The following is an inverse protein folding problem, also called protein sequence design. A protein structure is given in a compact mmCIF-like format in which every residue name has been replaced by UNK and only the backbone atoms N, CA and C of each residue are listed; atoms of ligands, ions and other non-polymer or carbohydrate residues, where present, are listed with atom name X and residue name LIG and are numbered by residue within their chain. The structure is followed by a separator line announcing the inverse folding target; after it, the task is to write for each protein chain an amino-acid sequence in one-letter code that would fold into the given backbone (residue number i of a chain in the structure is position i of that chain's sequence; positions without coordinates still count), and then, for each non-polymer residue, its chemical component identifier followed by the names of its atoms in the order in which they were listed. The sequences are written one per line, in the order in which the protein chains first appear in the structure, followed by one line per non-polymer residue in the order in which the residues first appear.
data_IF_719785196747
#
_entry.id   IF_719785196747
#
_cell.length_a   1.000
_cell.length_b   1.000
_cell.length_c   1.000
_cell.angle_alpha   90.00
_cell.angle_beta   90.00
_cell.angle_gamma   90.00
#
_symmetry.space_group_name_H-M   'P 1'
#
loop_
_entity.id
_entity.type
_entity.pdbx_description
1 polymer ?
#
# COMPACT_ATOMS: atom_id res chain seq x y z
N UNK A 1 65.25 9.11 41.57
CA UNK A 1 65.38 9.14 39.61
C UNK A 1 64.75 8.16 38.75
N UNK A 2 63.18 8.89 38.47
CA UNK A 2 63.08 9.52 37.32
C UNK A 2 62.95 8.35 36.52
N UNK A 3 61.74 8.03 35.80
CA UNK A 3 61.06 8.39 35.51
C UNK A 3 59.70 7.41 34.70
N UNK A 4 58.37 8.32 35.06
CA UNK A 4 57.52 7.66 34.32
C UNK A 4 57.35 7.45 32.72
N UNK A 5 56.70 6.09 32.72
CA UNK A 5 56.32 5.89 31.07
C UNK A 5 54.54 5.13 31.18
N UNK A 6 53.87 6.03 31.99
CA UNK A 6 52.55 5.45 31.35
C UNK A 6 52.42 6.57 30.03
N UNK A 7 52.31 5.99 29.20
CA UNK A 7 51.28 6.45 27.68
C UNK A 7 50.54 5.04 27.62
N UNK A 8 49.48 5.31 28.08
CA UNK A 8 47.93 5.86 27.77
C UNK A 8 47.90 5.72 25.90
N UNK A 9 47.48 4.57 25.83
CA UNK A 9 47.02 4.55 24.47
C UNK A 9 45.88 5.00 24.28
N UNK A 10 45.39 6.05 24.47
CA UNK A 10 44.39 6.72 24.37
C UNK A 10 43.39 5.95 23.44
N UNK A 11 42.46 5.44 23.92
CA UNK A 11 41.06 5.32 22.71
C UNK A 11 40.98 6.48 21.72
N UNK A 12 41.22 6.19 20.77
CA UNK A 12 41.46 7.74 19.57
C UNK A 12 39.55 7.25 19.70
N UNK A 13 38.83 8.01 20.99
CA UNK A 13 37.33 8.56 20.28
C UNK A 13 36.85 9.36 18.97
N UNK A 14 37.27 8.75 18.00
CA UNK A 14 36.81 9.12 16.51
C UNK A 14 35.64 9.88 16.46
N UNK A 15 35.50 11.05 17.08
CA UNK A 15 33.76 11.52 16.20
C UNK A 15 33.78 11.28 15.25
N UNK A 16 32.82 10.34 14.15
CA UNK A 16 32.84 10.47 12.43
C UNK A 16 32.63 11.52 12.62
N UNK A 17 33.44 12.19 11.18
CA UNK A 17 33.50 13.14 10.64
C UNK A 17 32.08 13.36 9.88
N UNK A 18 31.65 14.57 10.33
CA UNK A 18 29.75 15.17 9.58
C UNK A 18 29.20 14.26 8.37
N UNK A 19 30.74 14.26 7.47
CA UNK A 19 29.93 13.75 6.43
C UNK A 19 29.69 11.99 6.04
N UNK A 20 30.88 11.29 7.02
CA UNK A 20 30.82 9.94 7.41
C UNK A 20 29.28 9.57 8.26
N UNK A 21 29.23 10.58 9.22
CA UNK A 21 27.79 10.51 9.80
C UNK A 21 26.46 10.48 9.18
N UNK A 22 26.57 11.65 7.88
CA UNK A 22 25.71 11.40 6.89
C UNK A 22 25.12 10.19 5.95
N UNK A 23 26.59 9.72 5.57
CA UNK A 23 26.67 8.29 5.03
C UNK A 23 25.87 7.20 5.78
N UNK A 24 26.37 6.83 6.84
CA UNK A 24 25.80 6.30 7.70
C UNK A 24 24.16 6.07 8.03
N UNK A 25 23.41 7.52 8.14
CA UNK A 25 22.32 7.79 7.88
C UNK A 25 21.49 7.37 6.49
N UNK A 26 22.16 8.25 6.05
CA UNK A 26 21.32 7.72 4.08
C UNK A 26 21.60 6.19 4.02
N UNK A 27 22.36 5.27 4.38
CA UNK A 27 22.44 4.07 4.54
C UNK A 27 21.61 3.73 5.11
N UNK A 28 21.25 3.62 6.60
CA UNK A 28 20.48 3.11 6.69
C UNK A 28 18.84 3.68 6.73
N UNK A 29 18.78 4.56 6.27
CA UNK A 29 17.15 5.05 5.51
C UNK A 29 16.93 4.14 4.14
N UNK A 30 17.97 3.72 3.54
CA UNK A 30 18.14 3.22 2.48
C UNK A 30 17.61 1.64 2.73
N UNK A 31 18.23 0.91 3.67
CA UNK A 31 18.10 -0.75 4.59
C UNK A 31 16.43 -0.34 4.87
N UNK A 32 16.02 1.04 5.71
CA UNK A 32 14.60 0.63 5.85
C UNK A 32 13.64 0.86 5.07
N UNK A 33 13.81 1.66 3.85
CA UNK A 33 12.94 1.87 2.27
C UNK A 33 12.94 0.23 1.61
N UNK A 34 14.35 -0.36 1.68
CA UNK A 34 14.25 -1.87 1.33
C UNK A 34 12.92 -2.90 2.39
N UNK A 35 13.05 -2.50 3.16
CA UNK A 35 12.95 -3.63 4.36
C UNK A 35 11.37 -3.33 3.85
N UNK A 36 10.74 -2.03 3.57
CA UNK A 36 9.37 -1.59 3.82
C UNK A 36 9.03 -2.06 2.29
N UNK A 37 9.75 -1.92 1.23
CA UNK A 37 9.24 -2.19 -0.25
C UNK A 37 9.26 -4.18 -0.18
N UNK A 38 10.21 -4.79 0.28
CA UNK A 38 10.19 -6.30 1.03
C UNK A 38 9.08 -6.59 1.89
N UNK A 39 8.60 -5.99 2.83
CA UNK A 39 7.21 -6.06 3.38
C UNK A 39 6.19 -6.07 2.40
N UNK A 40 5.85 -4.99 2.25
CA UNK A 40 5.06 -4.52 0.78
C UNK A 40 4.60 -5.56 -0.23
N UNK A 41 5.69 -5.78 -1.20
CA UNK A 41 5.84 -6.68 -1.55
C UNK A 41 5.05 -8.46 -1.46
N UNK A 42 6.16 -8.84 0.11
CA UNK A 42 5.11 -10.04 0.85
C UNK A 42 3.69 -9.72 0.93
N UNK A 43 3.49 -8.54 1.25
CA UNK A 43 1.79 -8.47 1.81
C UNK A 43 0.92 -8.56 0.45
N UNK A 44 1.30 -7.81 -0.73
CA UNK A 44 0.62 -7.62 -1.96
C UNK A 44 0.70 -8.92 -2.19
N UNK A 45 1.62 -10.28 -2.21
CA UNK A 45 1.71 -11.56 -2.80
C UNK A 45 0.97 -12.29 -2.03
N UNK A 46 0.78 -12.17 -0.84
CA UNK A 46 -0.27 -12.87 0.09
C UNK A 46 -1.71 -12.58 -0.46
N UNK A 47 -2.03 -11.39 -0.61
CA UNK A 47 -3.55 -10.73 -0.79
C UNK A 47 -3.76 -11.67 -2.33
N UNK A 48 -3.19 -11.29 -3.03
CA UNK A 48 -3.17 -12.31 -4.60
C UNK A 48 -3.29 -13.46 -4.22
N UNK A 49 -2.33 -14.32 -3.24
CA UNK A 49 -2.66 -15.84 -3.27
C UNK A 49 -3.96 -15.45 -2.66
N UNK A 50 -4.11 -14.80 -1.59
CA UNK A 50 -5.30 -15.16 -0.90
C UNK A 50 -6.90 -15.14 -1.70
N UNK A 51 -6.34 -13.90 -3.01
CA UNK A 51 -7.80 -13.80 -3.83
C UNK A 51 -7.79 -14.85 -4.62
N UNK A 52 -7.12 -15.53 -5.34
CA UNK A 52 -6.79 -16.41 -5.92
C UNK A 52 -7.47 -17.74 -5.10
N UNK A 53 -7.20 -17.95 -4.01
CA UNK A 53 -7.93 -19.25 -3.28
C UNK A 53 -9.50 -18.94 -2.79
N UNK A 54 -9.85 -17.49 -3.06
CA UNK A 54 -11.08 -17.26 -2.73
C UNK A 54 -12.22 -18.11 -3.79
N UNK A 55 -11.30 -17.30 -5.11
CA UNK A 55 -11.83 -17.42 -6.09
C UNK A 55 -12.19 -19.30 -6.37
N UNK A 56 -11.02 -19.79 -6.03
CA UNK A 56 -11.04 -21.53 -6.29
C UNK A 56 -12.34 -21.95 -5.23
N UNK A 57 -11.91 -21.62 -4.26
CA UNK A 57 -13.75 -21.83 -3.15
C UNK A 57 -14.61 -21.70 -3.34
N UNK A 58 -14.81 -20.46 -4.44
CA UNK A 58 -15.93 -19.89 -4.70
C UNK A 58 -16.30 -21.09 -6.36
N UNK A 59 -15.80 -21.36 -6.93
CA UNK A 59 -15.69 -22.28 -7.94
C UNK A 59 -16.31 -23.83 -7.75
N UNK A 60 -15.49 -24.11 -6.96
CA UNK A 60 -16.07 -26.07 -5.58
C UNK A 60 -17.45 -25.39 -5.16
N UNK A 61 -17.58 -24.13 -4.23
CA UNK A 61 -19.15 -24.27 -4.02
C UNK A 61 -19.78 -24.24 -4.65
N UNK A 62 -19.39 -23.53 -5.67
CA UNK A 62 -20.97 -23.51 -7.07
C UNK A 62 -20.86 -24.81 -7.75
N UNK A 63 -19.81 -25.81 -8.43
CA UNK A 63 -19.66 -27.09 -8.30
C UNK A 63 -20.86 -27.85 -7.54
N UNK A 64 -20.44 -27.49 -6.37
CA UNK A 64 -21.25 -28.71 -4.40
C UNK A 64 -22.72 -28.27 -5.18
N UNK A 65 -23.10 -27.41 -5.49
CA UNK A 65 -24.18 -26.49 -5.69
C UNK A 65 -24.94 -27.10 -6.77
N UNK A 66 -24.33 -27.28 -8.01
CA UNK A 66 -24.24 -28.16 -9.26
C UNK A 66 -24.74 -29.65 -8.89
N UNK A 67 -24.07 -29.86 -8.47
CA UNK A 67 -24.67 -31.19 -7.71
C UNK A 67 -25.36 -31.67 -7.11
N UNK A 68 -26.61 -30.67 -6.84
CA UNK A 68 -27.65 -30.65 -5.64
C UNK A 68 -27.08 -30.05 -3.98
N UNK A 69 -26.16 -29.92 -3.76
CA UNK A 69 -26.27 -29.82 -2.28
C UNK A 69 -26.77 -28.20 -1.76
N UNK A 70 -27.36 -28.24 -1.02
CA UNK A 70 -28.15 -26.67 -0.48
C UNK A 70 -26.96 -26.25 0.00
N UNK A 71 -27.08 -24.45 -0.14
CA UNK A 71 -26.41 -24.20 0.90
C UNK A 71 -26.16 -24.12 2.19
N UNK A 72 -27.46 -25.15 3.11
CA UNK A 72 -27.30 -25.11 4.54
C UNK A 72 -26.60 -27.02 4.55
N UNK A 73 -26.55 -27.08 3.76
CA UNK A 73 -25.72 -28.67 4.19
C UNK A 73 -24.21 -28.27 3.46
N UNK A 74 -23.95 -27.46 2.96
CA UNK A 74 -22.48 -26.95 2.07
C UNK A 74 -22.11 -26.18 3.78
N UNK A 75 -22.71 -25.57 4.20
CA UNK A 75 -22.44 -24.85 5.65
C UNK A 75 -22.39 -25.52 7.09
N UNK A 76 -22.98 -26.43 6.42
CA UNK A 76 -22.99 -27.51 7.92
C UNK A 76 -21.46 -28.35 8.21
N UNK A 77 -21.53 -28.68 6.23
CA UNK A 77 -19.99 -29.37 6.36
C UNK A 77 -18.46 -28.76 6.51
N UNK A 78 -18.57 -27.56 5.66
CA UNK A 78 -17.65 -26.94 5.76
C UNK A 78 -17.30 -26.01 6.79
N UNK A 79 -18.26 -25.68 7.75
CA UNK A 79 -18.01 -24.91 9.20
C UNK A 79 -17.93 -23.86 8.32
N UNK A 80 -18.23 -22.77 7.04
CA UNK A 80 -18.56 -21.84 6.70
C UNK A 80 -19.38 -21.24 7.00
N UNK A 81 -20.32 -20.29 7.17
CA UNK A 81 -21.72 -19.46 7.48
C UNK A 81 -21.87 -18.89 6.06
N UNK A 82 -23.08 -19.41 6.13
CA UNK A 82 -24.22 -18.82 4.55
C UNK A 82 -23.40 -17.81 3.96
N UNK A 83 -23.43 -16.48 4.64
CA UNK A 83 -22.28 -15.55 4.35
C UNK A 83 -21.34 -15.78 3.51
N UNK A 84 -20.31 -16.12 4.01
CA UNK A 84 -18.84 -16.46 3.45
C UNK A 84 -18.98 -17.52 2.31
N UNK A 85 -19.75 -18.29 2.89
CA UNK A 85 -20.43 -19.42 0.77
C UNK A 85 -20.97 -18.38 -0.05
N UNK A 86 -21.94 -17.59 0.14
CA UNK A 86 -22.47 -16.78 -0.99
C UNK A 86 -21.33 -15.65 -1.32
N UNK A 87 -20.47 -15.13 -0.55
CA UNK A 87 -19.59 -14.51 -0.98
C UNK A 87 -18.57 -14.99 -1.46
N UNK A 88 -17.77 -16.05 -1.14
CA UNK A 88 -16.88 -16.63 -2.33
C UNK A 88 -17.59 -17.04 -3.58
N UNK A 89 -18.69 -17.62 -3.47
CA UNK A 89 -19.31 -18.02 -4.37
C UNK A 89 -19.75 -16.47 -5.53
N UNK A 90 -20.21 -15.58 -5.55
CA UNK A 90 -19.93 -14.55 -6.19
C UNK A 90 -18.40 -13.72 -6.58
N UNK A 91 -17.56 -13.97 -5.91
CA UNK A 91 -16.12 -13.60 -5.84
C UNK A 91 -15.79 -14.29 -7.12
N UNK A 92 -15.68 -15.76 -7.24
CA UNK A 92 -15.85 -16.42 -8.44
C UNK A 92 -16.54 -16.22 -9.75
N UNK A 93 -17.84 -15.72 -9.64
CA UNK A 93 -18.16 -15.33 -10.86
C UNK A 93 -17.96 -14.07 -11.42
N UNK A 94 -17.59 -12.94 -10.48
CA UNK A 94 -17.24 -11.89 -10.76
C UNK A 94 -15.60 -11.85 -11.66
N UNK A 95 -14.85 -12.80 -11.18
CA UNK A 95 -13.75 -13.34 -11.53
C UNK A 95 -13.61 -13.76 -13.02
N UNK A 96 -14.39 -14.08 -13.15
CA UNK A 96 -14.96 -15.03 -14.15
C UNK A 96 -15.17 -13.75 -15.43
N UNK A 97 -15.97 -13.09 -14.51
CA UNK A 97 -16.30 -12.16 -15.89
C UNK A 97 -15.14 -10.47 -16.24
N UNK A 98 -14.12 -10.75 -15.13
CA UNK A 98 -13.18 -10.13 -15.38
C UNK A 98 -11.96 -10.15 -16.15
N UNK A 99 -12.26 -11.45 -16.10
CA UNK A 99 -10.86 -12.32 -17.37
C UNK A 99 -11.47 -12.66 -18.39
N UNK A 100 -12.90 -12.05 -18.91
CA UNK A 100 -13.50 -11.84 -19.96
C UNK A 100 -12.54 -10.97 -20.62
N UNK A 101 -12.90 -10.06 -19.90
CA UNK A 101 -12.84 -8.56 -20.20
C UNK A 101 -11.46 -8.15 -20.60
N UNK A 102 -10.32 -8.62 -19.81
CA UNK A 102 -8.78 -8.66 -19.89
C UNK A 102 -8.17 -8.97 -21.28
N UNK A 103 -8.64 -9.74 -22.34
CA UNK A 103 -8.27 -9.99 -23.58
C UNK A 103 -8.15 -9.14 -24.45
N UNK A 104 -8.63 -7.53 -24.14
CA UNK A 104 -8.56 -6.43 -25.30
C UNK A 104 -7.26 -5.74 -25.12
N UNK A 105 -6.20 -6.31 -26.04
CA UNK A 105 -4.91 -5.33 -26.42
C UNK A 105 -3.88 -5.07 -25.57
N UNK A 106 -2.80 -5.93 -25.81
CA UNK A 106 -1.46 -5.24 -25.97
C UNK A 106 -1.25 -5.32 -26.99
N UNK A 107 -1.29 -4.51 -28.16
CA UNK A 107 -1.17 -3.69 -29.22
C UNK A 107 0.23 -3.35 -28.71
N UNK A 108 1.53 -3.82 -29.74
CA UNK A 108 2.94 -3.51 -29.30
C UNK A 108 3.50 -1.79 -29.81
N UNK A 109 3.30 -1.57 -28.48
CA UNK A 109 3.21 0.63 -28.85
C UNK A 109 5.24 0.58 -28.95
N UNK A 110 5.79 0.58 -30.19
CA UNK A 110 7.37 0.35 -30.38
C UNK A 110 7.28 2.60 -29.92
N UNK A 111 8.56 2.18 -28.66
CA UNK A 111 8.42 3.60 -27.94
C UNK A 111 9.78 4.27 -29.03
N UNK A 112 9.73 4.75 -29.71
CA UNK A 112 10.90 5.50 -30.73
C UNK A 112 11.60 6.99 -29.33
N UNK A 113 12.88 6.18 -29.13
CA UNK A 113 13.66 6.88 -28.10
C UNK A 113 14.02 8.30 -29.23
N UNK A 114 13.37 9.62 -29.59
CA UNK A 114 13.85 10.55 -30.40
C UNK A 114 14.90 11.16 -28.88
N UNK A 115 16.91 11.14 -29.68
CA UNK A 115 17.63 11.88 -28.75
C UNK A 115 17.66 13.41 -28.94
N UNK A 116 17.73 13.53 -27.97
CA UNK A 116 18.02 15.23 -27.65
C UNK A 116 19.42 15.42 -28.44
N UNK A 117 18.65 16.56 -28.83
CA UNK A 117 20.44 17.29 -29.81
C UNK A 117 19.87 18.77 -29.98
N UNK A 118 20.08 19.24 -28.83
CA UNK A 118 21.04 20.62 -28.60
C UNK A 118 20.28 21.93 -29.93
N UNK A 119 19.92 22.87 -28.90
CA UNK A 119 20.56 24.09 -29.39
C UNK A 119 20.67 25.19 -28.45
N UNK A 120 21.95 25.68 -28.55
CA UNK A 120 21.84 26.69 -27.48
C UNK A 120 21.10 28.43 -27.78
N UNK A 121 20.50 28.56 -27.02
CA UNK A 121 19.92 29.75 -27.25
C UNK A 121 20.01 30.94 -26.28
N UNK A 122 21.06 31.83 -25.99
CA UNK A 122 21.12 32.93 -25.28
C UNK A 122 20.18 34.04 -25.29
N UNK A 123 18.96 34.47 -24.37
CA UNK A 123 18.68 35.39 -23.95
C UNK A 123 18.57 35.66 -22.51
N UNK A 124 19.37 37.25 -22.75
CA UNK A 124 19.12 37.72 -21.48
C UNK A 124 17.59 38.38 -21.01
N UNK A 125 17.88 38.71 -20.35
CA UNK A 125 16.75 40.01 -19.04
C UNK A 125 15.44 39.46 -19.10
N UNK A 126 14.92 39.20 -18.05
CA UNK A 126 13.84 40.39 -17.32
C UNK A 126 13.18 40.16 -15.61
N UNK A 127 13.59 40.77 -14.83
CA UNK A 127 13.36 40.05 -13.62
C UNK A 127 11.99 41.03 -13.34
N UNK A 128 11.02 40.15 -13.19
CA UNK A 128 9.67 41.12 -12.53
C UNK A 128 9.07 40.27 -11.60
N UNK A 129 8.81 40.73 -10.42
CA UNK A 129 8.12 40.02 -9.44
C UNK A 129 6.88 40.13 -9.05
N UNK A 130 6.21 39.21 -8.87
CA UNK A 130 4.06 39.41 -8.27
C UNK A 130 4.79 37.75 -7.75
N UNK A 131 4.81 37.53 -6.19
CA UNK A 131 3.58 38.17 -5.21
C UNK A 131 2.21 36.67 -5.54
N UNK A 132 2.41 35.83 -5.18
CA UNK A 132 2.37 35.68 -3.67
C UNK A 132 0.95 34.92 -3.44
N UNK A 133 0.58 34.35 -4.00
CA UNK A 133 -1.15 33.60 -3.82
C UNK A 133 -0.55 32.44 -2.51
N UNK A 134 -0.73 32.23 -1.51
CA UNK A 134 -0.95 31.28 -0.52
C UNK A 134 -2.38 30.86 -0.74
N UNK A 135 -2.81 29.86 -1.31
CA UNK A 135 -3.86 29.11 -0.88
C UNK A 135 -3.80 28.32 0.27
N UNK A 136 -4.55 29.13 1.41
CA UNK A 136 -4.81 28.78 3.16
C UNK A 136 -5.97 27.61 2.58
N UNK A 137 -5.48 26.29 2.67
CA UNK A 137 -6.81 25.42 2.69
C UNK A 137 -6.75 24.64 4.49
N UNK A 138 -7.46 25.51 5.43
CA UNK A 138 -7.55 25.15 6.48
C UNK A 138 -9.22 24.54 6.57
N UNK A 139 -9.48 23.26 5.92
CA UNK A 139 -10.61 22.72 6.42
C UNK A 139 -10.63 21.93 7.38
N UNK A 140 -10.91 22.66 8.84
CA UNK A 140 -11.29 22.28 10.51
C UNK A 140 -12.76 21.64 10.04
N UNK A 141 -13.03 20.34 9.73
CA UNK A 141 -13.94 19.38 9.65
C UNK A 141 -14.41 18.86 11.31
N UNK A 142 -14.91 19.96 11.76
CA UNK A 142 -15.69 19.61 13.18
C UNK A 142 -16.86 18.73 12.51
N UNK A 143 -17.04 17.74 12.76
CA UNK A 143 -17.81 16.58 12.59
C UNK A 143 -17.71 16.13 14.11
N UNK A 144 -18.93 16.77 14.91
CA UNK A 144 -19.29 16.39 16.34
C UNK A 144 -20.61 15.19 16.25
N UNK A 145 -20.30 14.23 16.29
CA UNK A 145 -21.12 13.21 16.48
C UNK A 145 -22.26 13.16 18.00
N UNK A 146 -22.68 14.31 18.23
CA UNK A 146 -23.76 14.02 19.60
C UNK A 146 -24.80 13.25 19.46
N UNK A 147 -24.84 12.80 20.26
CA UNK A 147 -26.01 10.91 20.04
C UNK A 147 -27.32 12.43 20.42
N UNK A 148 -28.52 12.33 20.03
CA UNK A 148 -29.81 11.93 20.45
C UNK A 148 -30.73 11.30 19.84
N UNK A 149 -30.85 10.27 19.27
CA UNK A 149 -32.09 9.32 19.29
C UNK A 149 -32.35 8.35 20.00
N UNK A 150 -33.14 8.70 21.51
CA UNK A 150 -33.70 7.85 22.27
C UNK A 150 -35.36 8.42 21.87
N UNK A 151 -35.62 7.22 20.86
CA UNK A 151 -37.10 7.14 20.80
C UNK A 151 -37.54 6.08 22.08
N UNK A 152 -38.72 6.64 22.35
CA UNK A 152 -40.15 5.96 22.62
C UNK A 152 -40.15 4.77 23.32
N UNK A 153 -40.00 4.64 24.98
CA UNK A 153 -41.03 4.07 25.67
C UNK A 153 -41.68 3.96 26.68
N UNK A 154 -42.72 4.72 26.82
CA UNK A 154 -43.82 4.98 27.74
C UNK A 154 -45.54 5.10 27.59
N UNK A 155 -46.50 3.97 27.60
CA UNK A 155 -46.61 3.69 28.91
C UNK A 155 -47.26 2.10 28.39
N UNK A 156 -47.34 1.30 29.59
CA UNK A 156 -47.96 0.30 30.02
C UNK A 156 -49.00 0.81 31.15
N UNK A 157 -50.16 0.06 30.96
CA UNK A 157 -51.26 -0.12 31.64
C UNK A 157 -52.72 0.63 30.74
#
# INVERSE_FOLDING_TARGET
MQGEWLIMAVARKGTLNARQRARLAVQADQDKIKRQVDLFTEALTAVDARDQAEIRLGQALNELRGMGLSRADIADRSGLTPREISAAMRAATDAETLDEEAVVEVGEGDVEVTSDGGADGSHDGHVSAHGGDDLDITGDADSDPEAAHAGDRAHAQ
#
